data_IF_860177281245
#
_entry.id   IF_860177281245
#
_cell.length_a   1.000
_cell.length_b   1.000
_cell.length_c   1.000
_cell.angle_alpha   90.00
_cell.angle_beta   90.00
_cell.angle_gamma   90.00
#
_symmetry.space_group_name_H-M   'P 1'
#
loop_
_entity.id
_entity.type
_entity.pdbx_description
1 polymer ?
#
# COMPACT_ATOMS: atom_id res chain seq x y z
N UNK A 1 -6.91 -24.32 5.08
CA UNK A 1 -7.06 -22.70 4.97
C UNK A 1 -8.19 -22.16 5.84
N UNK A 2 -7.34 -21.16 6.82
CA UNK A 2 -8.56 -20.78 7.11
C UNK A 2 -9.55 -19.76 6.71
N UNK A 3 -11.00 -20.36 7.10
CA UNK A 3 -12.20 -19.15 6.20
C UNK A 3 -11.53 -17.46 7.09
N UNK A 4 -11.51 -16.67 5.94
CA UNK A 4 -10.82 -15.30 6.14
C UNK A 4 -11.76 -14.66 5.72
N UNK A 5 -12.78 -14.62 4.67
CA UNK A 5 -14.22 -14.27 4.33
C UNK A 5 -14.55 -13.42 5.40
N UNK A 6 -15.43 -12.11 5.44
CA UNK A 6 -15.98 -11.47 6.27
C UNK A 6 -17.31 -11.32 6.01
N UNK A 7 -17.74 -11.94 4.62
CA UNK A 7 -19.14 -11.74 4.13
C UNK A 7 -19.72 -13.26 4.08
N UNK A 8 -19.62 -13.77 5.49
CA UNK A 8 -20.19 -15.13 6.17
C UNK A 8 -21.49 -15.23 6.62
N UNK A 9 -22.33 -15.83 5.68
CA UNK A 9 -23.24 -16.36 6.41
C UNK A 9 -23.58 -16.59 7.77
N UNK A 10 -25.12 -16.83 8.26
CA UNK A 10 -24.77 -17.12 9.73
C UNK A 10 -24.93 -18.59 9.88
N UNK A 11 -24.84 -19.06 11.13
CA UNK A 11 -24.71 -20.52 10.94
C UNK A 11 -25.42 -20.87 12.34
N UNK A 12 -25.40 -21.98 12.61
CA UNK A 12 -25.86 -22.79 13.75
C UNK A 12 -25.38 -22.50 15.27
N UNK A 13 -24.21 -22.34 14.95
CA UNK A 13 -23.26 -20.88 16.24
C UNK A 13 -23.63 -19.62 16.13
N UNK A 14 -24.67 -19.21 15.25
CA UNK A 14 -25.10 -17.96 15.64
C UNK A 14 -24.84 -16.80 14.65
N UNK A 15 -24.57 -15.63 14.76
CA UNK A 15 -24.15 -14.49 14.00
C UNK A 15 -23.30 -14.35 13.20
N UNK A 16 -22.72 -14.36 12.23
CA UNK A 16 -21.55 -14.11 11.40
C UNK A 16 -21.81 -12.92 10.55
N UNK A 17 -19.94 -12.61 9.90
CA UNK A 17 -19.65 -11.22 9.14
C UNK A 17 -20.60 -10.35 9.46
N UNK A 18 -20.91 -9.21 8.65
CA UNK A 18 -21.54 -8.03 8.40
C UNK A 18 -22.90 -7.71 9.91
N UNK A 19 -23.11 -8.82 10.46
CA UNK A 19 -23.95 -9.01 11.12
C UNK A 19 -23.41 -8.74 12.75
N UNK A 20 -22.36 -9.04 12.51
CA UNK A 20 -21.24 -8.59 13.43
C UNK A 20 -20.94 -7.33 13.97
N UNK A 21 -21.02 -6.74 13.14
CA UNK A 21 -20.88 -4.98 13.32
C UNK A 21 -21.44 -4.49 14.40
N UNK A 22 -23.10 -4.50 14.22
CA UNK A 22 -23.78 -3.74 15.40
C UNK A 22 -23.75 -4.35 16.58
N UNK A 23 -23.39 -5.17 16.68
CA UNK A 23 -23.16 -6.61 18.35
C UNK A 23 -21.58 -5.48 18.44
N UNK A 24 -20.72 -5.53 17.89
CA UNK A 24 -19.49 -4.72 18.09
C UNK A 24 -19.24 -3.76 18.82
N UNK A 25 -20.13 -2.61 17.86
CA UNK A 25 -20.68 -1.19 18.45
C UNK A 25 -20.86 -1.63 19.58
N UNK A 26 -22.22 -2.29 20.14
CA UNK A 26 -22.58 -2.25 21.51
C UNK A 26 -21.21 -2.34 22.66
N UNK A 27 -20.23 -3.24 22.34
CA UNK A 27 -19.32 -3.64 23.27
C UNK A 27 -18.72 -2.20 23.48
N UNK A 28 -18.41 -1.53 22.25
CA UNK A 28 -17.52 -0.28 22.31
C UNK A 28 -18.57 1.18 23.02
N UNK A 29 -19.49 1.11 23.15
CA UNK A 29 -20.74 1.83 23.60
C UNK A 29 -20.50 1.81 25.11
N UNK A 30 -20.55 0.78 25.41
CA UNK A 30 -20.89 0.55 26.96
C UNK A 30 -19.94 -0.25 27.68
N UNK A 31 -18.51 -0.42 27.28
CA UNK A 31 -17.07 -1.41 27.60
C UNK A 31 -16.28 -0.72 28.26
N UNK A 32 -16.18 0.72 27.83
CA UNK A 32 -15.34 1.58 28.14
C UNK A 32 -14.55 1.56 29.18
N UNK A 33 -15.35 1.28 30.10
CA UNK A 33 -14.42 1.22 31.73
C UNK A 33 -14.50 -0.51 32.09
N UNK A 34 -14.28 -1.26 31.51
CA UNK A 34 -14.43 -2.85 31.39
C UNK A 34 -13.35 -3.08 30.34
N UNK A 35 -12.26 -2.85 30.50
CA UNK A 35 -11.10 -3.36 29.17
C UNK A 35 -11.31 -4.87 29.31
N UNK A 36 -11.39 -5.43 29.89
CA UNK A 36 -10.94 -6.72 30.24
C UNK A 36 -11.97 -7.77 29.84
N UNK A 37 -13.35 -7.28 30.11
CA UNK A 37 -14.70 -8.32 29.70
C UNK A 37 -14.97 -7.60 28.19
N UNK A 38 -14.48 -6.42 27.73
CA UNK A 38 -14.84 -6.05 26.84
C UNK A 38 -13.50 -6.77 25.72
N UNK A 39 -12.37 -6.45 26.02
CA UNK A 39 -11.28 -7.61 24.85
C UNK A 39 -11.83 -9.10 25.17
N UNK A 40 -11.82 -9.38 25.89
CA UNK A 40 -12.60 -11.12 25.82
C UNK A 40 -13.23 -11.03 25.07
N UNK A 41 -14.46 -10.47 24.90
CA UNK A 41 -16.01 -10.42 24.44
C UNK A 41 -15.24 -10.09 22.74
N UNK A 42 -14.88 -9.14 22.70
CA UNK A 42 -14.16 -8.78 21.33
C UNK A 42 -13.48 -9.98 20.76
N UNK A 43 -12.53 -10.48 21.25
CA UNK A 43 -11.53 -11.63 20.67
C UNK A 43 -12.30 -12.68 20.74
N UNK A 44 -13.32 -13.16 21.13
CA UNK A 44 -14.53 -14.06 20.42
C UNK A 44 -15.08 -13.59 19.31
N UNK A 45 -15.80 -12.31 19.10
CA UNK A 45 -16.35 -12.09 18.08
C UNK A 45 -15.47 -11.67 16.68
N UNK A 46 -14.62 -11.85 16.99
CA UNK A 46 -13.67 -11.13 16.02
C UNK A 46 -13.35 -12.69 15.22
N UNK A 47 -13.63 -14.19 15.60
CA UNK A 47 -13.63 -15.00 14.79
C UNK A 47 -14.86 -15.48 14.01
N UNK A 48 -15.91 -14.19 14.50
CA UNK A 48 -16.72 -14.96 13.44
C UNK A 48 -17.58 -13.37 12.39
N UNK A 49 -16.37 -12.79 12.41
CA UNK A 49 -16.07 -11.40 11.47
C UNK A 49 -14.69 -11.01 11.93
N UNK A 50 -14.83 -9.56 12.13
CA UNK A 50 -13.91 -8.52 12.85
C UNK A 50 -14.44 -8.05 13.33
N UNK A 51 -13.23 -7.31 14.47
CA UNK A 51 -13.50 -6.70 15.80
C UNK A 51 -12.72 -5.05 15.71
N UNK A 52 -12.19 -5.30 13.96
CA UNK A 52 -10.73 -4.04 13.56
C UNK A 52 -11.11 -2.54 14.05
N UNK A 53 -12.50 -2.15 13.96
CA UNK A 53 -12.95 -1.05 14.48
C UNK A 53 -13.48 -0.38 15.72
N UNK A 54 -14.16 -1.62 16.34
CA UNK A 54 -14.57 -1.53 17.82
C UNK A 54 -13.04 -1.69 19.38
N UNK A 55 -11.89 -2.48 18.79
CA UNK A 55 -10.81 -2.35 19.05
C UNK A 55 -10.57 -1.07 19.81
N UNK A 56 -10.77 0.33 18.37
CA UNK A 56 -9.68 1.19 18.61
C UNK A 56 -10.69 2.68 19.63
N UNK A 57 -11.63 2.24 19.65
CA UNK A 57 -12.26 3.61 20.73
C UNK A 57 -11.08 3.36 22.07
N UNK A 58 -10.79 1.73 22.55
CA UNK A 58 -10.06 1.40 23.67
C UNK A 58 -8.61 1.82 23.60
N UNK A 59 -8.43 2.02 22.40
CA UNK A 59 -6.70 1.71 21.75
C UNK A 59 -6.59 3.80 21.92
N UNK A 60 -7.36 4.19 21.30
CA UNK A 60 -7.86 6.07 21.66
C UNK A 60 -7.70 6.84 23.29
N UNK A 61 -8.42 5.51 24.16
CA UNK A 61 -8.85 6.27 25.73
C UNK A 61 -7.61 5.84 26.24
N UNK A 62 -7.18 4.31 25.96
CA UNK A 62 -5.81 4.04 26.89
C UNK A 62 -4.99 3.17 26.06
N UNK A 63 -4.10 3.76 25.52
CA UNK A 63 -3.09 2.74 24.38
C UNK A 63 -2.82 1.75 24.96
N UNK A 64 -1.84 2.21 26.16
CA UNK A 64 -0.65 0.70 26.54
C UNK A 64 -1.78 -0.18 26.99
N UNK A 65 -2.75 0.50 27.88
CA UNK A 65 -3.67 -0.55 28.61
C UNK A 65 -4.08 -1.96 27.08
N UNK A 66 -4.53 -0.84 26.55
CA UNK A 66 -5.27 -1.62 24.78
C UNK A 66 -4.14 -2.74 24.64
N UNK A 67 -3.25 -2.41 24.26
CA UNK A 67 -2.05 -2.67 23.74
C UNK A 67 -1.56 -3.94 24.41
N UNK A 68 -1.35 -3.97 26.15
CA UNK A 68 -1.00 -4.88 26.98
C UNK A 68 -1.72 -5.69 26.64
N UNK A 69 -3.39 -5.77 26.41
CA UNK A 69 -3.84 -7.04 26.21
C UNK A 69 -4.01 -7.78 25.14
N UNK A 70 -3.87 -7.26 24.43
CA UNK A 70 -3.75 -7.48 22.89
C UNK A 70 -2.05 -8.17 22.69
N UNK A 71 -0.91 -7.68 23.08
CA UNK A 71 0.24 -8.03 22.87
C UNK A 71 0.41 -9.94 22.98
N UNK A 72 0.11 -10.56 23.80
CA UNK A 72 0.00 -12.09 23.66
C UNK A 72 -0.78 -12.74 22.61
N UNK A 73 -1.45 -11.75 22.25
CA UNK A 73 -2.59 -12.52 21.15
C UNK A 73 -1.76 -13.09 19.99
N UNK A 74 -0.56 -12.38 19.63
CA UNK A 74 0.03 -12.44 18.54
C UNK A 74 0.71 -13.67 17.99
N UNK A 75 0.24 -14.74 19.58
CA UNK A 75 0.72 -16.28 19.51
C UNK A 75 -0.85 -17.35 19.86
N UNK A 76 -2.01 -16.15 19.32
CA UNK A 76 -3.34 -17.13 19.44
C UNK A 76 -3.44 -18.14 18.22
N UNK A 77 -3.74 -19.42 18.62
CA UNK A 77 -4.31 -20.10 17.35
C UNK A 77 -5.10 -19.70 16.28
N UNK A 78 -6.04 -18.54 16.98
CA UNK A 78 -6.86 -18.17 15.61
C UNK A 78 -6.48 -16.86 15.00
N UNK A 79 -6.18 -17.42 13.64
CA UNK A 79 -5.91 -16.41 12.73
C UNK A 79 -6.55 -15.48 12.96
N UNK A 80 -7.66 -15.07 13.12
CA UNK A 80 -8.55 -14.07 13.09
C UNK A 80 -8.08 -13.03 14.05
N UNK A 81 -7.58 -13.79 15.61
CA UNK A 81 -7.17 -13.07 16.45
C UNK A 81 -5.64 -12.11 16.22
N UNK A 82 -5.25 -13.16 15.60
CA UNK A 82 -3.50 -12.52 15.20
C UNK A 82 -3.51 -11.76 14.52
N UNK A 83 -4.47 -11.59 13.16
CA UNK A 83 -5.11 -10.57 12.05
C UNK A 83 -5.52 -9.56 13.66
N UNK A 84 -6.27 -9.38 14.26
CA UNK A 84 -6.45 -8.28 14.71
C UNK A 84 -5.61 -7.87 15.60
N UNK A 85 -4.75 -8.31 16.03
CA UNK A 85 -3.44 -7.47 16.67
C UNK A 85 -2.86 -6.57 15.72
N UNK A 86 -2.35 -7.08 14.24
CA UNK A 86 -2.10 -5.86 13.62
C UNK A 86 -3.03 -4.75 12.92
N UNK A 87 -3.93 -5.88 12.41
CA UNK A 87 -5.66 -5.17 11.57
C UNK A 87 -6.41 -3.33 12.75
N UNK A 88 -6.50 -3.93 13.60
CA UNK A 88 -7.20 -3.04 14.61
C UNK A 88 -6.00 -2.23 15.40
N UNK A 89 -4.86 -2.36 15.47
CA UNK A 89 -3.47 -1.35 15.60
C UNK A 89 -3.55 -0.41 14.45
N UNK A 90 -3.77 -0.17 13.04
CA UNK A 90 -3.22 0.31 12.22
C UNK A 90 -3.73 1.54 12.85
N UNK A 91 -2.84 2.57 12.32
CA UNK A 91 -2.64 4.17 12.39
C UNK A 91 -3.95 5.12 11.38
N UNK A 92 -3.65 3.89 10.14
CA UNK A 92 -4.59 4.74 9.28
C UNK A 92 -5.84 3.91 8.32
N UNK A 93 -5.92 2.86 9.55
CA UNK A 93 -7.16 1.91 8.89
C UNK A 93 -8.80 2.27 8.32
N UNK A 94 -8.98 1.89 6.83
CA UNK A 94 -9.83 2.64 6.25
C UNK A 94 -11.38 2.23 6.45
N UNK A 95 -11.67 3.13 6.55
CA UNK A 95 -13.38 3.04 7.62
C UNK A 95 -13.33 3.34 9.31
N UNK A 96 -12.44 3.17 9.54
CA UNK A 96 -12.23 3.18 11.65
C UNK A 96 -11.47 5.02 11.77
N UNK A 97 -11.84 4.86 12.51
CA UNK A 97 -11.50 6.49 13.23
C UNK A 97 -9.51 5.88 13.22
N UNK A 98 -8.85 7.02 13.19
CA UNK A 98 -7.49 7.13 12.87
C UNK A 98 -6.90 7.25 14.39
N UNK A 99 -5.96 6.54 14.90
CA UNK A 99 -5.32 6.16 15.99
C UNK A 99 -3.81 7.18 16.23
N UNK A 100 -4.71 8.87 16.52
CA UNK A 100 -3.56 9.41 16.23
C UNK A 100 -1.94 9.66 16.98
N UNK A 101 -2.55 8.48 18.23
CA UNK A 101 -1.01 8.68 18.82
C UNK A 101 -0.21 7.28 18.03
N UNK A 102 -0.58 6.65 17.36
CA UNK A 102 0.07 5.76 16.62
C UNK A 102 0.89 5.91 15.07
N UNK A 103 0.21 7.11 14.79
CA UNK A 103 0.17 8.00 13.39
C UNK A 103 1.98 8.47 13.90
N UNK A 104 1.43 9.83 15.16
CA UNK A 104 2.74 10.21 15.89
C UNK A 104 3.62 9.31 16.33
N UNK A 105 3.59 8.36 16.63
CA UNK A 105 4.60 7.33 17.07
C UNK A 105 4.20 5.80 16.81
N UNK A 106 4.65 5.42 16.23
CA UNK A 106 4.93 4.02 15.71
C UNK A 106 5.33 2.77 16.84
N UNK A 107 5.66 3.10 17.24
CA UNK A 107 7.05 2.39 18.42
C UNK A 107 6.33 1.44 19.25
N UNK A 108 5.07 1.87 19.74
CA UNK A 108 4.30 0.71 20.59
C UNK A 108 3.87 -0.79 19.98
N UNK A 109 3.76 -0.42 18.38
CA UNK A 109 3.01 -1.40 17.63
C UNK A 109 4.31 -2.36 16.65
N UNK A 110 5.94 -1.79 16.78
CA UNK A 110 6.69 -2.22 16.03
C UNK A 110 6.87 -3.84 16.83
N UNK A 111 6.88 -3.96 18.20
CA UNK A 111 7.33 -4.86 18.40
C UNK A 111 5.95 -6.53 17.97
N UNK A 112 4.64 -6.02 18.11
CA UNK A 112 3.74 -7.13 17.24
C UNK A 112 3.52 -7.22 15.65
N UNK A 113 4.35 -6.05 15.44
CA UNK A 113 4.13 -6.60 13.51
C UNK A 113 5.73 -7.21 13.56
N UNK A 114 6.57 -7.42 14.58
CA UNK A 114 7.65 -8.07 14.33
C UNK A 114 7.54 -9.32 15.05
N UNK A 115 6.61 -9.60 15.60
CA UNK A 115 6.06 -10.99 16.21
C UNK A 115 5.14 -11.77 14.61
N UNK A 116 4.81 -11.15 13.90
CA UNK A 116 4.20 -11.42 13.08
C UNK A 116 4.38 -11.36 11.72
N UNK A 117 5.45 -10.96 11.44
CA UNK A 117 6.26 -10.42 10.02
C UNK A 117 6.02 -12.14 9.19
N UNK A 118 6.18 -13.02 10.06
CA UNK A 118 6.45 -14.50 9.54
C UNK A 118 5.44 -15.59 9.71
N UNK A 119 4.08 -15.11 10.29
CA UNK A 119 3.01 -15.73 10.46
C UNK A 119 2.80 -16.75 9.24
N UNK A 120 2.18 -17.59 9.45
CA UNK A 120 2.34 -18.88 8.09
C UNK A 120 0.83 -18.42 7.52
N UNK A 121 -0.16 -17.69 8.09
CA UNK A 121 -1.43 -17.37 6.89
C UNK A 121 -1.26 -16.38 6.68
N UNK A 122 -1.11 -15.58 5.06
CA UNK A 122 -0.90 -14.57 4.38
C UNK A 122 -2.06 -13.38 5.02
N UNK A 123 -3.10 -14.21 5.28
CA UNK A 123 -4.40 -13.13 5.96
C UNK A 123 -3.63 -12.16 7.09
N UNK A 124 -2.87 -12.69 8.25
CA UNK A 124 -2.21 -12.40 8.76
C UNK A 124 -0.69 -11.48 8.23
N UNK A 125 -0.11 -11.76 7.58
CA UNK A 125 1.12 -10.80 6.43
C UNK A 125 0.88 -10.03 6.13
N UNK A 126 -0.83 -10.16 5.21
CA UNK A 126 -1.43 -9.00 4.14
C UNK A 126 -1.76 -8.02 5.31
N UNK A 127 -2.31 -7.77 6.73
CA UNK A 127 -2.47 -6.75 7.67
C UNK A 127 -1.36 -6.21 7.89
N UNK A 128 -0.18 -6.72 8.70
CA UNK A 128 1.00 -6.66 8.70
C UNK A 128 1.32 -5.50 7.37
N UNK A 129 1.74 -5.72 6.81
CA UNK A 129 2.00 -5.16 5.03
C UNK A 129 1.51 -3.88 5.04
N UNK A 130 0.04 -3.93 5.62
CA UNK A 130 -1.14 -3.03 5.38
C UNK A 130 -0.59 -1.57 6.65
N UNK A 131 -0.60 -2.65 7.49
CA UNK A 131 -0.07 -1.36 9.05
C UNK A 131 1.35 -0.79 8.68
N UNK A 132 2.33 -1.33 8.10
CA UNK A 132 3.62 -0.94 7.53
C UNK A 132 3.45 0.42 6.36
N UNK A 133 2.53 -0.19 5.51
CA UNK A 133 2.08 1.11 4.47
C UNK A 133 1.73 2.05 4.88
N UNK A 134 0.58 2.26 6.42
CA UNK A 134 0.29 2.85 6.56
C UNK A 134 1.28 3.94 7.76
N UNK A 135 2.01 3.22 8.20
CA UNK A 135 3.31 4.07 8.97
C UNK A 135 4.15 4.45 7.85
N UNK A 136 4.31 4.35 6.94
CA UNK A 136 5.47 5.11 5.56
C UNK A 136 4.48 5.62 5.14
N UNK A 137 3.32 6.53 5.62
CA UNK A 137 2.32 7.72 5.14
C UNK A 137 3.18 9.21 5.88
N UNK A 138 4.06 8.80 7.37
CA UNK A 138 4.38 9.59 8.30
C UNK A 138 5.23 9.21 8.76
N UNK A 139 6.22 8.19 8.60
CA UNK A 139 7.89 7.41 8.90
C UNK A 139 8.53 6.78 7.94
N UNK A 140 8.83 6.85 6.88
CA UNK A 140 8.78 6.59 5.46
C UNK A 140 10.18 5.96 6.00
N UNK A 141 11.09 6.64 6.22
CA UNK A 141 12.70 6.05 6.78
C UNK A 141 12.46 4.76 7.34
N UNK A 142 11.82 5.28 8.60
CA UNK A 142 11.67 4.10 9.76
C UNK A 142 10.88 2.67 8.81
N UNK A 143 9.94 2.76 7.91
CA UNK A 143 9.86 1.77 6.96
C UNK A 143 10.36 1.07 6.28
N UNK A 144 11.69 2.28 5.36
CA UNK A 144 12.98 1.61 4.86
C UNK A 144 14.03 0.93 6.19
N UNK A 145 14.17 1.47 6.83
CA UNK A 145 15.03 0.73 7.73
C UNK A 145 14.37 -0.94 8.05
N UNK A 146 12.97 -1.48 8.52
CA UNK A 146 12.67 -2.06 8.43
C UNK A 146 12.67 -2.95 7.06
N UNK A 147 12.39 -2.66 5.97
CA UNK A 147 12.63 -3.14 5.33
C UNK A 147 13.91 -3.69 4.80
N UNK A 148 15.05 -2.98 5.16
CA UNK A 148 16.14 -2.95 4.72
C UNK A 148 16.49 -4.44 5.50
N UNK A 149 16.10 -4.25 7.33
CA UNK A 149 16.45 -5.40 8.04
C UNK A 149 15.72 -7.13 7.60
N UNK A 150 13.87 -6.47 7.07
CA UNK A 150 13.63 -7.95 7.18
C UNK A 150 13.70 -8.60 5.99
N UNK A 151 14.76 -8.21 4.36
CA UNK A 151 14.47 -8.39 3.57
C UNK A 151 15.84 -9.36 3.76
N UNK A 152 16.73 -9.27 4.79
CA UNK A 152 18.04 -10.32 5.26
C UNK A 152 17.18 -11.99 5.44
N UNK A 153 17.58 -12.36 4.83
CA UNK A 153 17.37 -13.92 5.07
C UNK A 153 15.68 -14.17 4.85
N UNK A 154 15.25 -13.96 3.85
CA UNK A 154 13.55 -13.58 4.11
C UNK A 154 13.24 -15.03 3.09
N UNK A 155 12.28 -15.29 3.46
CA UNK A 155 11.90 -16.38 2.80
C UNK A 155 10.52 -15.48 1.17
N UNK A 156 10.10 -16.54 0.79
CA UNK A 156 9.51 -15.70 -0.18
C UNK A 156 7.67 -14.69 0.44
N UNK A 157 7.70 -15.55 1.42
CA UNK A 157 6.34 -14.87 2.11
C UNK A 157 6.68 -13.71 2.81
N UNK A 158 8.01 -13.41 3.32
CA UNK A 158 8.83 -12.44 3.93
C UNK A 158 8.80 -11.13 3.14
N UNK A 159 9.59 -11.66 2.08
CA UNK A 159 9.76 -10.88 0.40
C UNK A 159 8.56 -10.32 0.32
N UNK A 160 7.32 -11.29 -0.30
CA UNK A 160 6.04 -10.65 -0.41
C UNK A 160 5.36 -9.49 0.18
N UNK A 161 5.57 -10.00 1.63
CA UNK A 161 4.78 -8.78 2.51
C UNK A 161 5.68 -7.43 2.66
N UNK A 162 6.97 -7.46 2.84
CA UNK A 162 8.08 -6.26 2.82
C UNK A 162 7.53 -5.44 1.37
N UNK A 163 7.40 -6.47 0.02
CA UNK A 163 7.08 -5.64 -1.42
C UNK A 163 6.14 -5.44 -1.22
N UNK A 164 4.86 -5.85 -0.68
CA UNK A 164 3.32 -5.09 -0.19
C UNK A 164 3.26 -3.86 0.49
N UNK A 165 4.36 -4.19 1.69
CA UNK A 165 4.38 -3.09 2.82
C UNK A 165 5.25 -1.52 2.11
N UNK A 166 6.25 -1.78 1.30
CA UNK A 166 6.61 -0.70 0.90
C UNK A 166 6.53 -0.21 -0.56
N UNK A 167 5.17 -0.30 -0.96
CA UNK A 167 4.34 -0.39 -2.35
C UNK A 167 4.41 0.84 -2.58
N UNK A 168 3.93 1.96 -1.85
CA UNK A 168 3.49 3.34 -1.64
C UNK A 168 5.37 3.98 -1.71
N UNK A 169 6.02 3.61 -0.79
CA UNK A 169 7.26 4.41 -0.89
C UNK A 169 8.29 3.91 -2.17
N UNK A 170 7.77 2.88 -2.74
CA UNK A 170 8.46 2.45 -4.25
C UNK A 170 8.26 3.09 -5.22
N UNK A 171 6.39 3.24 -5.64
CA UNK A 171 5.99 4.65 -5.98
C UNK A 171 6.23 5.75 -6.22
N UNK A 172 6.83 5.81 -4.52
CA UNK A 172 6.78 7.76 -4.72
C UNK A 172 8.47 8.05 -4.87
N UNK A 173 9.24 6.81 -4.99
CA UNK A 173 10.63 6.53 -5.45
C UNK A 173 11.54 7.04 -4.80
N UNK A 174 10.90 6.49 -3.27
CA UNK A 174 11.64 6.90 -1.84
C UNK A 174 13.46 5.95 -2.05
N UNK A 175 14.12 7.05 -2.09
CA UNK A 175 15.81 6.29 -1.96
C UNK A 175 15.80 5.14 -1.25
N UNK A 176 15.94 5.73 0.48
CA UNK A 176 16.21 4.38 1.42
C UNK A 176 15.42 2.82 0.96
N UNK A 177 14.34 3.35 0.88
CA UNK A 177 13.43 1.88 0.39
C UNK A 177 14.16 1.26 -0.96
N UNK A 178 14.07 2.26 -2.13
CA UNK A 178 14.73 1.46 -3.30
C UNK A 178 16.16 0.40 -2.99
N UNK A 179 16.94 1.03 -2.37
CA UNK A 179 18.06 0.87 -1.52
C UNK A 179 17.84 -0.62 -1.23
N UNK A 180 16.88 -0.64 0.25
CA UNK A 180 16.25 -1.90 0.44
C UNK A 180 16.10 -2.77 -0.45
N UNK A 181 15.61 -2.55 -1.47
CA UNK A 181 15.43 -3.29 -2.78
C UNK A 181 16.20 -3.83 -3.89
N UNK A 182 17.27 -3.24 -3.45
CA UNK A 182 18.67 -3.83 -3.99
C UNK A 182 19.03 -2.88 -5.43
N UNK A 183 17.91 -1.76 -5.56
CA UNK A 183 17.69 -0.83 -6.70
C UNK A 183 18.80 0.63 -6.47
N UNK A 184 19.32 0.85 -7.29
CA UNK A 184 20.73 2.18 -7.05
C UNK A 184 19.93 2.85 -8.05
N UNK A 185 20.52 4.23 -8.05
CA UNK A 185 20.15 4.91 -8.69
C UNK A 185 20.42 4.60 -10.13
N UNK A 186 19.52 5.14 -11.41
CA UNK A 186 19.89 4.46 -12.60
C UNK A 186 20.88 5.31 -13.38
N UNK A 187 21.87 4.37 -14.18
CA UNK A 187 23.36 4.87 -14.46
C UNK A 187 22.70 4.73 -16.17
N UNK A 188 22.31 5.77 -17.06
CA UNK A 188 21.47 5.20 -18.27
C UNK A 188 21.62 6.76 -19.07
N UNK A 189 21.73 6.66 -20.24
CA UNK A 189 21.22 7.59 -21.14
C UNK A 189 19.86 7.16 -21.63
N UNK A 190 18.75 8.19 -21.60
CA UNK A 190 17.44 8.55 -22.14
C UNK A 190 17.19 9.13 -22.95
N UNK A 191 16.33 8.71 -23.90
CA UNK A 191 15.42 9.53 -24.68
C UNK A 191 14.27 9.06 -24.64
N UNK A 192 13.16 10.09 -24.24
CA UNK A 192 12.20 10.09 -24.30
C UNK A 192 11.34 10.37 -23.43
N UNK A 193 10.04 10.84 -22.63
CA UNK A 193 9.23 10.25 -22.99
C UNK A 193 8.53 10.22 -24.72
N UNK A 194 8.85 9.82 -25.90
CA UNK A 194 8.32 10.12 -27.56
C UNK A 194 7.38 9.59 -26.97
N UNK A 195 6.04 10.95 -27.25
CA UNK A 195 5.06 10.88 -27.31
C UNK A 195 4.91 10.59 -28.83
N UNK A 196 3.97 9.21 -29.12
CA UNK A 196 3.69 9.19 -30.53
C UNK A 196 1.87 9.51 -30.95
N UNK A 197 0.95 9.92 -30.13
CA UNK A 197 -0.43 10.39 -30.00
C UNK A 197 -0.30 11.35 -29.45
N UNK A 198 -0.11 12.46 -30.24
CA UNK A 198 0.17 14.16 -29.63
C UNK A 198 -1.29 14.58 -29.37
N UNK A 199 -2.29 14.24 -29.77
CA UNK A 199 -3.94 14.64 -29.12
C UNK A 199 -4.56 12.81 -28.94
N UNK A 200 -4.92 12.93 -27.89
CA UNK A 200 -5.63 11.80 -27.48
C UNK A 200 -7.28 12.35 -27.00
N UNK A 201 -8.02 11.46 -28.12
CA UNK A 201 -9.38 11.34 -28.39
C UNK A 201 -10.04 10.81 -26.42
N UNK A 202 -10.60 11.24 -26.11
CA UNK A 202 -11.33 10.53 -24.63
C UNK A 202 -12.16 9.12 -24.95
N UNK A 203 -11.85 7.97 -24.18
CA UNK A 203 -11.67 6.20 -24.58
C UNK A 203 -11.10 6.10 -25.58
N UNK A 204 -9.67 6.93 -25.88
CA UNK A 204 -8.75 6.08 -26.78
C UNK A 204 -7.58 6.05 -25.76
N UNK A 205 -7.18 5.89 -26.16
CA UNK A 205 -5.23 5.52 -25.16
C UNK A 205 -4.16 6.99 -25.65
N UNK A 206 -3.07 7.05 -24.86
CA UNK A 206 -1.80 7.91 -24.95
C UNK A 206 -0.66 6.71 -25.35
N UNK A 207 0.06 6.80 -26.13
CA UNK A 207 0.95 6.22 -26.92
C UNK A 207 2.37 7.05 -26.71
N UNK A 208 3.47 6.23 -26.36
CA UNK A 208 4.62 6.78 -26.09
C UNK A 208 5.97 6.20 -26.23
N UNK A 209 7.03 5.78 -26.56
CA UNK A 209 8.14 5.14 -26.34
C UNK A 209 9.50 5.93 -25.64
N UNK A 210 10.28 5.19 -25.50
CA UNK A 210 11.66 5.28 -24.84
C UNK A 210 12.91 4.10 -25.75
N UNK A 211 13.65 4.93 -25.50
CA UNK A 211 15.15 4.52 -25.92
C UNK A 211 16.29 4.51 -24.96
N UNK A 212 16.42 3.53 -24.30
CA UNK A 212 17.22 3.12 -23.08
C UNK A 212 18.53 2.73 -23.50
N UNK A 213 19.95 3.37 -22.93
CA UNK A 213 21.27 3.02 -23.04
C UNK A 213 21.70 2.57 -21.43
N UNK A 214 22.12 1.57 -21.21
CA UNK A 214 23.23 1.62 -20.12
C UNK A 214 24.03 2.28 -19.93
N UNK A 215 24.89 3.04 -18.72
CA UNK A 215 26.21 3.94 -19.20
C UNK A 215 26.92 2.63 -18.07
N UNK A 216 26.52 2.05 -17.14
CA UNK A 216 27.23 1.22 -16.49
C UNK A 216 28.21 0.03 -17.03
N UNK A 217 29.53 -0.13 -16.33
CA UNK A 217 29.81 -1.54 -16.54
C UNK A 217 29.61 -2.95 -16.02
N UNK A 218 28.68 -3.28 -15.39
CA UNK A 218 27.82 -4.31 -14.92
C UNK A 218 26.65 -3.76 -15.14
N UNK A 219 26.10 -5.22 -14.80
CA UNK A 219 24.17 -4.84 -15.16
C UNK A 219 24.08 -4.41 -13.90
N UNK A 220 22.58 -3.68 -14.30
CA UNK A 220 21.90 -3.38 -13.65
C UNK A 220 20.33 -3.72 -13.49
N UNK A 221 19.54 -3.82 -12.66
CA UNK A 221 18.16 -3.77 -12.43
C UNK A 221 17.49 -2.87 -12.44
N UNK A 222 16.63 -2.68 -12.98
CA UNK A 222 15.79 -0.82 -13.71
C UNK A 222 14.24 -1.41 -13.54
N UNK A 223 13.92 -0.61 -12.58
CA UNK A 223 12.22 -0.56 -12.25
C UNK A 223 11.62 0.85 -13.00
N UNK A 224 10.85 0.52 -14.07
CA UNK A 224 10.46 1.82 -15.19
C UNK A 224 8.89 1.95 -14.71
N UNK A 225 8.74 3.45 -13.97
CA UNK A 225 7.64 3.54 -13.82
C UNK A 225 7.07 4.76 -15.03
N UNK A 226 5.92 5.05 -15.08
CA UNK A 226 5.51 6.32 -15.83
C UNK A 226 4.76 7.38 -14.37
N UNK A 227 4.64 9.04 -15.35
CA UNK A 227 3.87 9.40 -14.52
C UNK A 227 2.95 10.47 -15.52
N UNK A 228 1.63 9.91 -15.46
CA UNK A 228 0.71 11.05 -16.43
C UNK A 228 0.67 12.27 -15.10
N UNK A 229 0.95 13.26 -15.60
CA UNK A 229 0.06 14.73 -15.25
C UNK A 229 -0.73 14.86 -15.71
N UNK A 230 -1.94 14.42 -15.08
CA UNK A 230 -3.64 15.10 -15.53
C UNK A 230 -3.81 16.38 -15.27
N UNK A 231 -4.64 17.01 -16.04
CA UNK A 231 -5.31 18.13 -15.82
C UNK A 231 -6.19 18.73 -15.21
N UNK A 232 -6.49 19.29 -13.90
CA UNK A 232 -7.29 19.23 -12.94
C UNK A 232 -8.66 20.43 -12.87
N UNK A 233 -9.47 20.01 -12.71
CA UNK A 233 -10.61 21.75 -13.12
C UNK A 233 -9.80 23.02 -12.52
N UNK A 234 -8.76 22.85 -11.88
CA UNK A 234 -8.13 24.54 -11.37
C UNK A 234 -6.98 24.84 -12.79
N UNK A 235 -7.50 23.57 -13.97
CA UNK A 235 -6.06 23.83 -14.94
C UNK A 235 -4.95 23.49 -14.47
N UNK A 236 -4.27 23.13 -12.76
CA UNK A 236 -3.21 22.55 -12.39
C UNK A 236 -3.22 20.92 -12.98
N UNK A 237 -1.50 21.01 -13.31
CA UNK A 237 -1.38 19.46 -13.52
C UNK A 237 -1.12 18.63 -12.56
N UNK A 238 -1.85 17.02 -12.21
CA UNK A 238 -1.71 16.26 -11.23
C UNK A 238 -0.56 15.36 -12.05
N UNK A 239 0.48 15.08 -10.68
CA UNK A 239 1.28 13.51 -10.99
C UNK A 239 0.30 12.33 -10.78
N UNK A 240 -0.05 11.42 -11.48
CA UNK A 240 -0.48 10.01 -11.21
C UNK A 240 0.90 8.93 -11.23
N UNK A 241 1.35 8.24 -10.91
CA UNK A 241 2.30 6.97 -11.32
C UNK A 241 1.63 5.92 -11.71
N UNK A 242 1.96 5.50 -12.57
CA UNK A 242 1.48 4.11 -13.05
C UNK A 242 2.82 3.10 -13.47
N UNK A 243 2.21 1.41 -13.04
CA UNK A 243 3.61 0.64 -13.32
C UNK A 243 3.71 0.29 -14.85
N UNK A 244 5.05 0.77 -14.68
CA UNK A 244 5.28 -0.21 -16.45
C UNK A 244 6.01 -1.82 -16.21
N UNK A 245 7.23 -1.79 -15.74
CA UNK A 245 7.92 -2.98 -16.00
C UNK A 245 9.02 -3.35 -14.95
N UNK A 246 9.88 -4.21 -15.24
CA UNK A 246 10.72 -4.33 -14.65
C UNK A 246 12.02 -4.97 -15.97
N UNK A 247 13.11 -4.42 -15.99
CA UNK A 247 13.96 -5.03 -16.73
C UNK A 247 15.34 -5.14 -15.93
N UNK A 248 16.11 -6.49 -16.33
CA UNK A 248 17.84 -6.18 -16.21
C UNK A 248 18.61 -5.83 -17.57
N UNK A 249 19.23 -4.87 -17.53
CA UNK A 249 20.13 -4.32 -18.49
C UNK A 249 21.31 -4.50 -18.29
N UNK A 250 22.07 -4.76 -18.93
CA UNK A 250 23.43 -5.63 -19.57
C UNK A 250 24.17 -4.20 -19.69
N UNK A 251 25.72 -4.23 -19.21
CA UNK A 251 26.21 -3.24 -19.45
C UNK A 251 26.76 -2.78 -21.19
N UNK A 252 26.22 -1.36 -21.65
CA UNK A 252 26.13 -0.67 -22.72
C UNK A 252 25.17 -1.33 -23.90
N UNK A 253 24.23 -2.02 -23.02
CA UNK A 253 22.82 -2.22 -23.77
C UNK A 253 21.75 -1.16 -23.60
N UNK A 254 21.30 -1.06 -24.73
CA UNK A 254 20.52 -0.38 -25.39
C UNK A 254 18.93 -1.08 -25.80
N UNK A 255 17.82 -0.62 -24.98
CA UNK A 255 16.49 -1.37 -25.36
C UNK A 255 15.49 -0.22 -25.74
N UNK A 256 14.97 -0.70 -26.81
CA UNK A 256 13.33 0.52 -26.92
C UNK A 256 12.29 -0.43 -26.47
N UNK A 257 11.35 0.37 -25.72
CA UNK A 257 10.25 0.04 -25.10
C UNK A 257 8.93 1.15 -25.51
N UNK A 258 8.10 0.66 -25.74
CA UNK A 258 6.71 1.02 -26.30
C UNK A 258 5.73 0.90 -24.82
N UNK A 259 4.99 2.17 -24.51
CA UNK A 259 3.87 1.88 -23.64
C UNK A 259 2.29 2.85 -24.56
N UNK A 260 1.41 1.91 -24.21
CA UNK A 260 0.27 2.29 -23.87
C UNK A 260 -0.56 3.14 -22.90
N UNK A 261 -1.16 3.97 -22.75
CA UNK A 261 -2.27 3.82 -21.55
C UNK A 261 -3.58 4.37 -21.96
N UNK A 262 -4.43 4.41 -21.57
CA UNK A 262 -5.86 4.02 -21.98
C UNK A 262 -6.49 4.97 -21.32
N UNK A 263 -6.93 6.39 -21.57
CA UNK A 263 -7.70 7.24 -21.22
C UNK A 263 -9.42 6.99 -21.41
N UNK A 264 -9.89 6.40 -20.15
CA UNK A 264 -11.36 6.00 -20.80
C UNK A 264 -11.91 6.28 -18.87
N UNK A 265 -13.64 6.50 -19.29
CA UNK A 265 -14.79 6.14 -18.23
C UNK A 265 -13.88 5.83 -17.20
N UNK A 266 -13.95 6.25 -16.08
CA UNK A 266 -13.77 5.52 -14.77
C UNK A 266 -14.55 6.18 -13.91
N UNK A 267 -14.89 5.28 -12.13
CA UNK A 267 -15.75 5.77 -11.14
C UNK A 267 -15.19 6.31 -10.50
N UNK A 268 -13.50 6.47 -10.94
CA UNK A 268 -12.97 7.04 -9.29
C UNK A 268 -12.18 8.19 -10.33
N UNK A 269 -12.03 8.76 -11.04
CA UNK A 269 -11.50 10.01 -11.57
C UNK A 269 -12.60 10.59 -12.67
N UNK A 270 -12.58 11.96 -12.86
CA UNK A 270 -12.57 12.70 -13.85
C UNK A 270 -11.85 13.44 -14.75
N UNK A 271 -11.93 13.33 -15.60
CA UNK A 271 -10.90 13.50 -16.75
C UNK A 271 -11.06 15.33 -17.32
N UNK A 272 -10.42 15.96 -17.53
CA UNK A 272 -10.37 17.26 -18.11
C UNK A 272 -10.05 17.65 -19.65
N UNK A 273 -10.81 18.03 -20.69
CA UNK A 273 -10.12 18.70 -21.47
C UNK A 273 -8.45 19.72 -21.66
N UNK A 274 -8.06 19.24 -22.53
CA UNK A 274 -6.85 19.98 -22.43
C UNK A 274 -4.90 19.53 -22.21
N UNK A 275 -4.16 20.22 -22.29
CA UNK A 275 -2.77 20.03 -22.17
C UNK A 275 -2.75 18.97 -21.06
N UNK A 276 -2.17 18.00 -21.39
CA UNK A 276 -1.62 17.12 -20.22
C UNK A 276 -0.06 16.82 -20.45
N UNK A 277 0.60 15.85 -19.84
CA UNK A 277 1.94 15.69 -19.93
C UNK A 277 2.23 14.15 -19.43
N UNK A 278 3.18 13.46 -20.03
CA UNK A 278 3.48 12.30 -19.59
C UNK A 278 5.38 12.07 -19.37
N UNK A 279 5.83 11.64 -17.88
CA UNK A 279 7.28 11.44 -17.93
C UNK A 279 7.71 10.42 -17.18
N UNK A 280 9.00 9.70 -17.14
CA UNK A 280 8.74 8.29 -16.37
C UNK A 280 9.40 8.71 -14.92
N UNK A 281 9.68 7.62 -14.57
CA UNK A 281 9.94 7.23 -13.34
C UNK A 281 11.03 5.71 -13.50
N UNK A 282 12.44 6.22 -13.43
CA UNK A 282 13.11 5.13 -13.33
C UNK A 282 13.69 4.84 -11.97
N UNK A 283 13.83 3.70 -11.13
CA UNK A 283 14.57 3.62 -10.03
C UNK A 283 13.98 5.07 -8.82
N UNK A 284 13.09 5.08 -9.31
CA UNK A 284 12.60 6.26 -8.32
C UNK A 284 13.06 8.01 -8.31
N UNK A 285 13.79 7.85 -9.79
CA UNK A 285 14.10 9.37 -10.68
C UNK A 285 13.58 9.24 -11.80
N UNK A 286 13.20 10.42 -12.03
CA UNK A 286 12.05 11.40 -13.00
C UNK A 286 12.78 11.49 -14.30
N UNK A 287 12.41 11.20 -15.31
CA UNK A 287 13.18 11.91 -16.31
C UNK A 287 11.84 12.20 -17.49
N UNK A 288 12.64 13.34 -18.42
CA UNK A 288 12.00 13.43 -19.60
C UNK A 288 10.72 14.16 -19.06
N UNK A 289 10.06 14.89 -19.96
CA UNK A 289 8.59 15.56 -19.87
C UNK A 289 8.45 16.04 -21.33
N UNK A 290 7.24 15.18 -21.50
CA UNK A 290 6.25 15.28 -23.00
C UNK A 290 5.08 15.77 -22.93
N UNK A 291 4.33 16.78 -23.56
CA UNK A 291 3.01 16.98 -23.78
C UNK A 291 1.98 15.96 -24.46
N UNK A 292 0.63 15.97 -24.54
CA UNK A 292 -0.17 15.86 -25.12
C UNK A 292 -1.39 16.26 -25.16
N UNK A 293 -2.28 16.48 -25.99
CA UNK A 293 -3.67 16.98 -26.07
C UNK A 293 -4.80 15.90 -25.86
N UNK A 294 -5.40 16.29 -24.54
CA UNK A 294 -6.63 15.34 -24.44
C UNK A 294 -7.75 16.28 -24.99
N UNK A 295 -8.03 15.26 -26.04
CA UNK A 295 -9.62 16.15 -26.43
C UNK A 295 -11.23 15.19 -25.92
N UNK A 296 -11.65 16.14 -25.10
CA UNK A 296 -12.81 15.94 -24.52
C UNK A 296 -13.83 16.54 -25.50
N UNK A 297 -14.81 15.71 -25.74
CA UNK A 297 -16.25 16.72 -26.61
C UNK A 297 -17.06 17.21 -25.41
N UNK A 298 -17.33 18.87 -24.85
CA UNK A 298 -18.10 19.33 -24.91
C UNK A 298 -19.45 18.91 -24.97
N UNK A 299 -20.01 17.98 -23.51
CA UNK A 299 -20.98 17.43 -23.33
C UNK A 299 -22.13 18.61 -22.69
#
# INVERSE_FOLDING_TARGET
>A
VADTDVDRASDELGIRGWGMMPLGMVVTDSGLEDFEKSFALLKEMTKRATTEFEVRPFLDRDQDKALSIMAPWVNDPSVHVRRLVSEGTRPRLPWGMRLKQLCADPTPVLPLLEALRDDPEEYVRRSVANHLNDIAKDHPDLVAEIAALWLRDADRNREKLVRHACRTLVKQGHSATLEAFGLKEPEISLEGPIVETGSVEYGSSLTFGINLTSTTKAPQQLVLDYVVHFKKANGSLAPKVFKWTKIALEPGQTVNLRREHAIRPITTRVYYGGTQAVSLRINGKDFGYSEFELIIEAT
#
